data_IF_211602072445
#
_entry.id   IF_211602072445
#
_cell.length_a   1.000
_cell.length_b   1.000
_cell.length_c   1.000
_cell.angle_alpha   90.00
_cell.angle_beta   90.00
_cell.angle_gamma   90.00
#
_symmetry.space_group_name_H-M   'P 1'
#
loop_
_entity.id
_entity.type
_entity.pdbx_description
1 polymer ?
#
# COMPACT_ATOMS: atom_id res chain seq x y z
N UNK A 1 9.71 63.81 6.54
CA UNK A 1 9.07 63.80 4.88
C UNK A 1 9.67 62.17 4.58
N UNK A 2 8.82 61.76 4.44
CA UNK A 2 9.16 60.74 3.29
C UNK A 2 7.23 59.52 3.11
N UNK A 3 6.81 60.27 2.74
CA UNK A 3 5.38 59.50 1.87
C UNK A 3 5.79 58.64 0.74
N UNK A 4 5.78 57.41 0.98
CA UNK A 4 5.00 56.35 -0.25
C UNK A 4 4.43 54.81 0.09
N UNK A 5 3.16 54.97 0.35
CA UNK A 5 1.74 55.12 -0.74
C UNK A 5 2.12 53.43 -1.07
N UNK A 6 0.82 52.89 0.01
CA UNK A 6 0.67 51.37 -0.28
C UNK A 6 0.03 51.58 -1.51
N UNK A 7 0.13 50.35 -2.45
CA UNK A 7 -0.85 50.22 -3.72
C UNK A 7 -1.11 48.79 -2.96
N UNK A 8 -2.27 48.14 -3.14
CA UNK A 8 -2.91 47.49 -2.73
C UNK A 8 -3.93 47.45 -4.13
N UNK A 9 -3.69 46.60 -4.95
CA UNK A 9 -4.47 46.45 -6.07
C UNK A 9 -5.11 44.91 -6.40
N UNK A 10 -6.26 45.10 -5.62
CA UNK A 10 -7.20 44.15 -6.15
C UNK A 10 -7.63 43.60 -7.11
N UNK A 11 -6.81 42.43 -7.38
CA UNK A 11 -7.21 41.48 -8.62
C UNK A 11 -8.69 41.04 -8.92
N UNK A 12 -9.45 41.54 -9.16
CA UNK A 12 -10.60 41.19 -9.61
C UNK A 12 -11.04 40.29 -10.42
N UNK A 13 -12.15 39.13 -9.83
CA UNK A 13 -12.36 37.67 -10.47
C UNK A 13 -13.56 37.89 -11.36
N UNK A 14 -13.08 36.76 -12.16
CA UNK A 14 -13.56 37.22 -13.21
C UNK A 14 -14.15 35.28 -13.35
N UNK A 15 -15.59 35.27 -12.83
CA UNK A 15 -16.39 34.06 -12.86
C UNK A 15 -17.11 34.00 -14.07
N UNK A 16 -16.67 33.02 -15.30
CA UNK A 16 -17.60 33.01 -16.58
C UNK A 16 -18.85 32.47 -15.69
N UNK A 17 -19.93 32.98 -15.90
CA UNK A 17 -21.08 32.80 -15.77
C UNK A 17 -21.54 31.23 -16.78
N UNK A 18 -21.29 30.39 -16.93
CA UNK A 18 -22.17 29.26 -17.95
C UNK A 18 -23.06 28.89 -17.24
N UNK A 19 -24.21 28.85 -18.26
CA UNK A 19 -25.89 28.99 -17.25
C UNK A 19 -26.27 27.16 -17.40
N UNK A 20 -27.31 27.02 -16.48
CA UNK A 20 -28.20 26.18 -16.84
C UNK A 20 -28.69 25.63 -17.99
N UNK A 21 -28.30 24.21 -18.12
CA UNK A 21 -29.47 23.71 -19.06
C UNK A 21 -29.86 22.32 -18.32
N UNK A 22 -30.62 22.43 -17.70
CA UNK A 22 -31.45 20.78 -17.21
C UNK A 22 -31.73 20.60 -18.35
N UNK A 23 -31.37 18.88 -18.74
CA UNK A 23 -32.55 18.08 -19.38
C UNK A 23 -32.59 17.40 -19.02
N UNK A 24 -33.81 17.14 -18.43
CA UNK A 24 -34.50 16.02 -17.80
C UNK A 24 -34.56 14.93 -18.43
N UNK A 25 -34.05 13.83 -18.60
CA UNK A 25 -34.13 12.81 -18.97
C UNK A 25 -34.36 11.73 -17.68
N UNK A 26 -36.30 11.02 -17.84
CA UNK A 26 -36.89 10.48 -16.92
C UNK A 26 -36.04 9.46 -17.11
N UNK A 27 -35.33 8.67 -16.22
CA UNK A 27 -35.00 7.19 -16.44
C UNK A 27 -35.58 6.67 -14.59
N UNK A 28 -36.29 5.85 -14.72
CA UNK A 28 -36.98 5.01 -13.61
C UNK A 28 -36.11 4.61 -12.76
N UNK A 29 -36.27 5.01 -11.31
CA UNK A 29 -35.43 4.29 -10.30
C UNK A 29 -36.61 2.93 -9.99
N UNK A 30 -35.93 1.67 -10.69
CA UNK A 30 -36.36 0.64 -10.46
C UNK A 30 -35.78 0.21 -8.81
N UNK A 31 -36.72 0.45 -7.83
CA UNK A 31 -36.76 -0.53 -6.67
C UNK A 31 -36.81 -1.73 -6.58
N UNK A 32 -35.98 -2.16 -6.48
CA UNK A 32 -35.52 -3.54 -6.39
C UNK A 32 -36.91 -4.10 -4.85
N UNK A 33 -37.76 -4.56 -4.96
CA UNK A 33 -38.84 -5.07 -4.12
C UNK A 33 -38.02 -6.45 -3.72
N UNK A 34 -37.47 -6.79 -3.03
CA UNK A 34 -37.14 -8.03 -2.24
C UNK A 34 -38.30 -8.77 -2.01
N UNK A 35 -39.07 -10.11 -2.31
CA UNK A 35 -39.83 -10.78 -1.64
C UNK A 35 -39.27 -11.50 -0.40
N UNK A 36 -39.82 -10.64 0.40
CA UNK A 36 -39.94 -11.26 2.08
C UNK A 36 -41.29 -11.84 2.42
N UNK A 37 -41.02 -13.40 2.40
CA UNK A 37 -41.35 -14.67 3.16
C UNK A 37 -42.91 -14.80 3.15
N UNK A 38 -43.72 -15.42 3.25
CA UNK A 38 -45.40 -16.11 3.58
C UNK A 38 -45.79 -17.52 2.67
N UNK A 39 -45.22 -18.70 3.39
CA UNK A 39 -45.70 -19.70 3.04
C UNK A 39 -46.69 -20.01 3.98
N UNK A 40 -48.30 -20.64 3.46
CA UNK A 40 -49.50 -21.06 3.89
C UNK A 40 -49.95 -21.36 2.45
N UNK A 41 -50.54 -22.61 2.65
CA UNK A 41 -50.64 -23.70 3.05
C UNK A 41 -52.07 -24.41 2.65
N UNK A 42 -52.16 -25.31 1.59
CA UNK A 42 -53.13 -26.17 2.17
C UNK A 42 -52.76 -27.46 1.02
N UNK A 43 -53.25 -28.65 1.99
CA UNK A 43 -53.65 -29.80 2.04
C UNK A 43 -53.74 -30.73 0.30
N UNK A 44 -53.07 -32.15 0.58
CA UNK A 44 -53.84 -33.34 0.05
C UNK A 44 -53.38 -34.59 1.04
N UNK A 45 -53.98 -35.11 1.67
CA UNK A 45 -53.57 -36.40 2.64
C UNK A 45 -53.91 -37.39 1.73
N UNK A 46 -52.87 -38.46 1.98
CA UNK A 46 -52.86 -39.97 2.05
C UNK A 46 -51.43 -40.44 2.76
N UNK A 47 -50.69 -41.17 3.42
CA UNK A 47 -51.32 -41.98 4.44
C UNK A 47 -50.80 -43.21 4.54
N UNK A 48 -50.41 -43.61 6.08
CA UNK A 48 -49.68 -44.77 6.41
C UNK A 48 -48.43 -44.86 6.05
N UNK A 49 -47.40 -44.79 7.26
CA UNK A 49 -46.96 -46.45 8.44
C UNK A 49 -46.24 -45.73 8.81
N UNK A 50 -46.17 -46.39 10.56
CA UNK A 50 -45.27 -46.12 11.74
C UNK A 50 -44.27 -47.46 11.46
N UNK A 51 -43.00 -46.78 11.72
CA UNK A 51 -41.86 -47.45 12.15
C UNK A 51 -40.29 -47.00 12.62
N UNK A 52 -40.58 -46.82 14.04
CA UNK A 52 -38.94 -47.18 14.39
C UNK A 52 -37.96 -46.26 13.95
N UNK A 53 -37.32 -45.39 14.31
CA UNK A 53 -35.76 -45.58 14.95
C UNK A 53 -35.12 -46.35 14.63
N UNK A 54 -34.11 -46.13 13.81
CA UNK A 54 -32.60 -46.17 13.19
C UNK A 54 -31.86 -45.70 12.90
N UNK A 55 -30.71 -44.92 13.84
CA UNK A 55 -29.46 -44.28 13.05
C UNK A 55 -28.64 -45.26 12.18
N UNK A 56 -28.16 -44.86 11.59
CA UNK A 56 -27.19 -45.23 11.28
C UNK A 56 -25.68 -44.20 11.16
N UNK A 57 -24.82 -44.25 12.07
CA UNK A 57 -22.95 -44.15 11.94
C UNK A 57 -22.71 -44.41 10.80
N UNK A 58 -22.98 -43.28 10.00
CA UNK A 58 -21.70 -42.98 8.80
C UNK A 58 -20.94 -41.51 9.07
N UNK A 59 -20.08 -41.43 9.89
CA UNK A 59 -18.93 -40.77 9.81
C UNK A 59 -18.08 -40.74 8.87
N UNK A 60 -18.62 -40.01 7.68
CA UNK A 60 -17.74 -39.16 6.31
C UNK A 60 -16.70 -38.80 7.28
N UNK A 61 -16.03 -39.15 7.15
CA UNK A 61 -14.43 -37.94 7.40
C UNK A 61 -14.51 -36.68 6.37
N UNK A 62 -14.48 -35.93 7.13
CA UNK A 62 -14.35 -34.39 6.40
C UNK A 62 -12.83 -34.61 5.41
N UNK A 63 -13.21 -34.99 4.79
CA UNK A 63 -11.35 -34.44 3.54
C UNK A 63 -10.72 -33.46 4.23
N UNK A 64 -10.05 -33.23 4.88
CA UNK A 64 -9.17 -32.05 5.18
C UNK A 64 -8.69 -31.37 3.80
N UNK A 65 -9.47 -30.59 3.67
CA UNK A 65 -8.71 -29.95 2.21
C UNK A 65 -7.92 -29.01 3.04
N UNK A 66 -6.53 -30.04 2.69
CA UNK A 66 -5.29 -29.17 3.24
C UNK A 66 -4.86 -28.13 1.76
N UNK A 67 -5.67 -27.31 1.63
CA UNK A 67 -5.97 -26.22 1.01
C UNK A 67 -5.07 -25.24 1.29
N UNK A 68 -3.65 -25.93 1.83
CA UNK A 68 -2.52 -24.49 1.71
C UNK A 68 -2.14 -23.96 0.33
N UNK A 69 -3.25 -22.82 0.13
CA UNK A 69 -3.27 -22.31 -1.19
C UNK A 69 -2.26 -21.68 -0.49
N UNK A 70 -0.69 -21.72 -2.03
CA UNK A 70 0.27 -21.59 -1.78
C UNK A 70 -0.65 -19.89 -2.52
N UNK A 71 -0.69 -19.14 -1.70
CA UNK A 71 -0.98 -17.66 -2.12
C UNK A 71 0.04 -17.48 -3.66
N UNK A 72 0.02 -16.88 -4.61
CA UNK A 72 0.89 -16.42 -5.14
C UNK A 72 0.72 -15.58 -4.92
N UNK A 73 1.90 -14.94 -4.08
CA UNK A 73 2.37 -13.57 -3.80
C UNK A 73 1.90 -12.65 -4.91
N UNK A 74 0.65 -12.19 -5.21
CA UNK A 74 0.03 -11.14 -6.66
C UNK A 74 1.40 -9.91 -6.53
N UNK A 75 2.44 -10.00 -7.42
CA UNK A 75 3.77 -9.46 -7.76
C UNK A 75 3.21 -7.71 -7.71
N UNK A 76 3.42 -6.89 -6.67
CA UNK A 76 2.95 -5.80 -6.76
C UNK A 76 2.94 -4.86 -8.35
N UNK A 77 2.12 -4.16 -8.77
CA UNK A 77 2.11 -3.99 -9.65
C UNK A 77 3.10 -2.57 -10.45
N UNK A 78 3.49 -1.90 -9.08
CA UNK A 78 4.38 -0.96 -8.93
C UNK A 78 5.87 -1.37 -8.00
N UNK A 79 6.94 -0.54 -8.24
CA UNK A 79 8.01 -0.35 -7.50
C UNK A 79 7.98 0.73 -6.27
N UNK A 80 7.13 1.72 -6.47
CA UNK A 80 6.78 2.81 -5.68
C UNK A 80 5.79 3.40 -6.50
N UNK A 81 5.04 5.07 -5.38
CA UNK A 81 4.00 5.05 -5.44
C UNK A 81 3.79 6.66 -5.01
N UNK A 82 3.70 7.65 -5.48
CA UNK A 82 3.11 8.91 -4.56
C UNK A 82 2.03 9.03 -4.33
N UNK A 83 1.42 8.44 -5.37
CA UNK A 83 -0.23 9.08 -5.00
C UNK A 83 -1.11 7.67 -4.77
N UNK A 84 -0.83 7.38 -3.67
CA UNK A 84 -1.55 5.77 -3.43
C UNK A 84 -2.93 6.41 -2.61
N UNK A 85 -4.34 5.10 -3.03
CA UNK A 85 -5.32 5.31 -2.75
C UNK A 85 -5.91 3.82 -2.12
N UNK A 86 -6.00 3.67 -0.98
CA UNK A 86 -6.44 2.55 -0.06
C UNK A 86 -7.13 2.38 0.36
N UNK A 87 -8.49 1.23 0.74
CA UNK A 87 -8.83 0.73 1.39
C UNK A 87 -8.59 0.70 3.27
N UNK A 88 -9.50 0.95 3.87
CA UNK A 88 -8.98 1.12 5.57
C UNK A 88 -9.08 -0.09 6.13
N UNK A 89 -8.95 -1.12 5.52
CA UNK A 89 -8.87 -2.70 5.85
C UNK A 89 -7.37 -3.00 6.17
N UNK A 90 -7.16 -4.37 6.83
CA UNK A 90 -5.75 -4.78 7.28
C UNK A 90 -5.71 -6.25 6.66
N UNK A 91 -5.18 -6.57 5.69
CA UNK A 91 -4.69 -5.74 4.96
C UNK A 91 -5.34 -4.61 3.75
N UNK A 92 -4.55 -3.69 3.40
CA UNK A 92 -5.58 -3.04 2.69
C UNK A 92 -5.29 -2.90 1.19
N UNK A 93 -6.49 -3.13 -0.21
CA UNK A 93 -6.58 -2.92 -1.15
C UNK A 93 -6.08 -1.39 -1.73
N UNK A 94 -5.35 -1.58 -2.73
CA UNK A 94 -4.73 -0.11 -2.84
C UNK A 94 -4.39 0.05 -4.32
N UNK A 95 -4.55 1.05 -5.12
CA UNK A 95 -4.10 1.52 -6.61
C UNK A 95 -3.48 2.67 -6.28
N UNK A 96 -1.76 2.70 -7.42
CA UNK A 96 -1.47 3.70 -7.39
C UNK A 96 -2.27 4.69 -8.61
N UNK A 97 -2.30 6.18 -8.23
CA UNK A 97 -2.61 7.00 -9.33
C UNK A 97 -1.75 7.78 -10.25
N UNK A 98 -0.66 7.50 -9.58
CA UNK A 98 0.70 8.22 -10.44
C UNK A 98 0.73 8.38 -11.76
N UNK A 99 0.54 9.32 -12.45
CA UNK A 99 0.80 9.38 -13.78
C UNK A 99 2.39 9.00 -14.58
N UNK A 100 2.52 8.31 -15.32
CA UNK A 100 3.75 7.68 -15.99
C UNK A 100 3.94 7.94 -17.48
N UNK A 101 4.93 8.14 -17.80
CA UNK A 101 4.80 7.90 -19.34
C UNK A 101 4.90 6.78 -20.44
N UNK A 102 5.02 5.38 -18.93
CA UNK A 102 5.05 4.15 -19.55
C UNK A 102 4.97 3.50 -18.55
N UNK A 103 4.14 2.31 -18.23
CA UNK A 103 3.50 1.72 -16.84
C UNK A 103 4.82 0.57 -16.60
N UNK A 104 4.91 -0.04 -15.19
CA UNK A 104 6.08 -1.10 -15.24
C UNK A 104 5.54 -1.92 -15.49
N UNK A 105 6.54 -3.13 -16.43
CA UNK A 105 6.02 -4.21 -17.00
C UNK A 105 5.21 -5.54 -15.77
N UNK A 106 5.06 -5.36 -14.55
CA UNK A 106 4.21 -5.83 -13.81
C UNK A 106 2.79 -5.15 -13.44
N UNK A 107 2.44 -3.86 -14.46
CA UNK A 107 0.93 -3.43 -14.24
C UNK A 107 0.15 -4.46 -15.60
N UNK A 108 -0.98 -5.07 -15.47
CA UNK A 108 -1.57 -6.08 -16.40
C UNK A 108 -2.68 -4.86 -17.25
N UNK A 109 -3.08 -3.76 -16.44
CA UNK A 109 -4.06 -2.64 -17.02
C UNK A 109 -3.28 -1.48 -16.80
N UNK A 110 -2.48 -0.74 -18.26
CA UNK A 110 -1.94 0.57 -18.22
C UNK A 110 -3.20 1.26 -19.10
N UNK A 111 -3.64 2.38 -18.56
CA UNK A 111 -4.69 3.34 -19.30
C UNK A 111 -4.57 4.58 -19.06
N UNK A 112 -4.72 5.47 -20.55
CA UNK A 112 -4.29 6.74 -20.66
C UNK A 112 -4.98 7.56 -19.70
N UNK A 113 -4.25 8.88 -19.18
CA UNK A 113 -4.85 9.30 -17.86
C UNK A 113 -5.77 10.35 -18.74
N UNK A 114 -6.70 11.11 -18.18
CA UNK A 114 -7.75 11.61 -18.41
C UNK A 114 -7.07 12.96 -18.96
N UNK A 115 -6.39 13.75 -18.83
CA UNK A 115 -5.95 14.86 -19.44
C UNK A 115 -5.67 14.53 -20.59
N UNK A 116 -4.12 13.83 -20.53
CA UNK A 116 -3.27 14.07 -21.47
C UNK A 116 -2.62 12.44 -21.96
N UNK A 117 -3.19 12.02 -23.01
CA UNK A 117 -3.00 10.70 -23.50
C UNK A 117 -1.71 10.25 -23.42
N UNK A 118 -0.38 11.45 -23.40
CA UNK A 118 1.10 11.05 -23.34
C UNK A 118 1.29 10.66 -22.07
N UNK A 119 0.05 10.47 -20.62
CA UNK A 119 0.50 10.13 -19.58
C UNK A 119 -0.45 9.07 -19.32
N UNK A 120 0.02 7.74 -18.71
CA UNK A 120 -0.72 6.84 -18.37
C UNK A 120 -1.17 6.31 -16.73
N UNK A 121 -2.22 5.55 -16.51
CA UNK A 121 -2.33 5.16 -14.75
C UNK A 121 -2.14 3.90 -14.76
N UNK A 122 -1.82 3.00 -13.81
CA UNK A 122 -1.80 1.90 -13.82
C UNK A 122 -3.24 1.74 -12.85
N UNK A 123 -3.98 0.69 -13.22
CA UNK A 123 -5.41 0.93 -13.24
C UNK A 123 -5.39 -0.51 -12.03
N UNK A 124 -4.44 -1.51 -12.03
CA UNK A 124 -4.16 -2.55 -10.91
C UNK A 124 -4.52 -2.76 -9.94
N UNK A 125 -5.32 -3.30 -9.01
CA UNK A 125 -5.50 -3.34 -7.51
C UNK A 125 -4.65 -3.89 -7.20
N UNK A 126 -3.85 -3.92 -5.75
CA UNK A 126 -2.98 -4.72 -5.32
C UNK A 126 -3.67 -4.87 -3.57
N UNK A 127 -3.42 -6.18 -3.07
CA UNK A 127 -4.36 -6.57 -1.78
C UNK A 127 -2.52 -6.39 -0.51
N UNK A 128 -2.37 -5.57 -0.27
CA UNK A 128 -1.09 -5.81 0.46
C UNK A 128 -0.57 -4.43 0.88
N UNK A 129 0.82 -4.02 1.16
CA UNK A 129 1.50 -2.88 1.04
C UNK A 129 2.04 -2.20 0.07
N UNK A 130 1.03 -1.01 -0.05
CA UNK A 130 1.37 -0.06 -1.89
C UNK A 130 3.27 0.10 -1.58
N UNK A 131 3.65 -0.06 -0.61
CA UNK A 131 5.55 0.29 -0.72
C UNK A 131 5.41 1.81 -0.76
N UNK A 132 6.82 2.23 -1.47
CA UNK A 132 7.72 3.48 -0.61
C UNK A 132 6.98 4.34 -1.86
N UNK A 133 7.18 5.62 -1.41
CA UNK A 133 6.84 6.93 -2.48
C UNK A 133 7.79 6.49 -3.01
N UNK A 134 7.57 7.05 -4.61
CA UNK A 134 8.71 7.25 -5.57
C UNK A 134 9.90 8.16 -5.30
N UNK A 135 9.63 9.30 -4.42
CA UNK A 135 10.11 10.06 -3.88
C UNK A 135 10.96 9.73 -2.63
N UNK A 136 12.38 9.26 -2.64
CA UNK A 136 13.41 8.92 -1.54
C UNK A 136 13.65 10.20 -0.44
N UNK A 137 12.27 10.35 0.46
CA UNK A 137 12.36 11.02 1.43
C UNK A 137 12.96 9.84 2.49
N UNK A 138 14.73 10.11 3.18
CA UNK A 138 14.84 9.61 3.69
C UNK A 138 14.12 9.98 5.51
N UNK A 139 13.13 8.89 6.24
CA UNK A 139 13.09 9.11 6.94
C UNK A 139 13.98 9.72 8.09
N UNK A 140 12.85 11.11 9.20
CA UNK A 140 14.02 11.50 10.06
C UNK A 140 14.95 11.21 10.67
N UNK A 141 14.45 9.79 11.24
CA UNK A 141 14.87 8.54 12.49
C UNK A 141 14.99 7.58 11.87
N UNK A 142 16.12 6.72 12.35
CA UNK A 142 16.44 5.29 12.15
C UNK A 142 15.06 4.30 12.48
N UNK A 143 14.86 4.34 14.02
CA UNK A 143 13.95 3.79 14.63
C UNK A 143 13.19 4.60 15.40
N UNK A 144 11.56 4.08 16.06
CA UNK A 144 11.37 5.01 16.81
C UNK A 144 10.21 4.12 17.43
N UNK A 145 10.49 4.06 19.49
CA UNK A 145 9.53 3.44 20.20
C UNK A 145 8.31 4.53 20.54
N UNK A 146 8.08 5.26 20.44
CA UNK A 146 7.04 6.37 20.59
C UNK A 146 6.40 7.54 19.35
N UNK A 147 6.28 6.28 18.00
CA UNK A 147 5.34 7.17 17.00
C UNK A 147 4.33 7.40 17.42
N UNK A 148 3.51 8.45 16.69
CA UNK A 148 2.11 9.18 16.66
C UNK A 148 2.20 9.30 15.07
N UNK A 149 0.96 8.40 14.56
CA UNK A 149 0.50 8.49 13.11
C UNK A 149 -0.61 8.89 13.12
N UNK A 150 -1.14 9.45 11.97
CA UNK A 150 -2.50 9.19 11.08
C UNK A 150 -3.24 8.60 11.05
N UNK A 151 -4.57 8.42 10.65
CA UNK A 151 -5.09 7.00 10.58
C UNK A 151 -5.46 7.09 8.81
N UNK A 152 -4.59 7.50 7.96
CA UNK A 152 -4.55 7.13 7.21
C UNK A 152 -3.93 5.94 6.26
N UNK A 153 -3.57 5.75 5.08
CA UNK A 153 -2.63 4.67 4.47
C UNK A 153 -2.47 4.92 3.10
N UNK A 154 -1.19 5.39 3.06
CA UNK A 154 0.14 5.54 4.19
C UNK A 154 -0.01 6.41 4.99
N UNK A 155 0.53 6.22 6.68
CA UNK A 155 0.27 7.28 7.77
C UNK A 155 1.27 8.79 7.49
N UNK A 156 0.77 9.86 7.82
CA UNK A 156 1.88 10.86 8.19
C UNK A 156 1.85 10.46 9.90
N UNK A 157 3.35 10.89 10.17
CA UNK A 157 3.77 10.05 11.50
C UNK A 157 4.82 10.49 11.74
N UNK A 158 5.08 11.10 13.14
CA UNK A 158 5.88 11.74 13.66
C UNK A 158 6.70 11.02 14.74
N UNK A 159 7.83 10.89 15.43
CA UNK A 159 8.73 10.30 16.48
C UNK A 159 8.73 11.16 17.64
N UNK A 160 8.37 10.81 18.51
CA UNK A 160 8.61 11.57 19.95
C UNK A 160 9.21 10.84 20.87
N UNK A 161 10.63 9.95 20.51
CA UNK A 161 11.52 9.88 21.06
C UNK A 161 12.60 10.96 21.59
N UNK A 162 12.66 10.93 22.76
CA UNK A 162 14.02 11.60 23.47
C UNK A 162 15.18 11.06 23.09
N UNK A 163 16.07 11.98 22.25
CA UNK A 163 17.27 11.14 22.23
C UNK A 163 18.42 12.24 22.58
N UNK A 164 19.56 11.85 22.40
CA UNK A 164 20.84 12.55 23.06
C UNK A 164 20.99 13.81 21.64
N UNK A 165 21.37 12.88 20.78
CA UNK A 165 21.33 13.73 19.21
C UNK A 165 20.35 13.31 18.22
N UNK A 166 19.69 13.87 17.32
CA UNK A 166 18.79 13.63 16.32
C UNK A 166 19.67 12.92 15.53
N UNK A 167 19.09 12.12 14.85
CA UNK A 167 19.84 11.54 13.20
C UNK A 167 19.79 12.96 12.22
N UNK A 168 20.84 12.55 11.23
CA UNK A 168 21.08 13.74 10.38
C UNK A 168 20.09 13.58 9.41
N UNK A 169 19.37 12.89 8.49
CA UNK A 169 17.57 13.50 8.39
C UNK A 169 16.71 14.11 9.49
N UNK A 170 16.91 14.12 10.32
CA UNK A 170 16.45 15.28 10.80
C UNK A 170 16.32 16.88 10.99
N UNK A 171 15.14 17.60 10.12
CA UNK A 171 15.90 18.84 9.43
C UNK A 171 15.08 19.84 10.95
N UNK A 172 14.55 19.72 12.39
CA UNK A 172 14.05 20.10 12.94
C UNK A 172 14.33 19.58 14.35
N UNK A 173 15.65 19.80 14.88
CA UNK A 173 16.02 18.62 16.16
C UNK A 173 15.76 19.90 16.90
N UNK A 174 15.40 19.60 18.23
CA UNK A 174 14.91 21.03 19.10
C UNK A 174 15.12 20.34 20.54
N UNK A 175 15.37 21.32 21.15
CA UNK A 175 15.74 20.50 23.16
C UNK A 175 14.30 20.03 23.63
N UNK A 176 14.07 19.33 24.51
CA UNK A 176 13.00 18.68 25.34
C UNK A 176 12.68 19.05 26.23
N UNK A 177 11.77 20.59 26.31
CA UNK A 177 11.86 21.21 27.64
C UNK A 177 12.72 22.38 28.22
N UNK A 178 12.79 21.71 29.41
CA UNK A 178 14.18 22.31 29.86
C UNK A 178 15.24 21.46 30.09
N UNK A 179 15.13 20.53 29.29
CA UNK A 179 17.15 19.75 29.75
C UNK A 179 17.50 20.02 28.23
N UNK A 180 18.51 20.39 28.32
CA UNK A 180 19.10 20.79 27.11
C UNK A 180 19.84 19.62 26.37
N UNK A 181 20.29 18.64 27.23
CA UNK A 181 20.90 17.27 26.53
C UNK A 181 19.62 16.16 25.88
N UNK A 182 18.47 16.50 25.93
CA UNK A 182 17.55 15.28 25.46
C UNK A 182 16.90 16.65 24.50
N UNK A 183 16.94 15.65 23.12
CA UNK A 183 16.25 16.61 21.81
C UNK A 183 14.82 15.56 21.29
N UNK A 184 14.17 16.17 20.73
CA UNK A 184 13.26 15.50 19.96
C UNK A 184 12.90 15.96 18.56
N UNK A 185 13.45 14.98 17.20
CA UNK A 185 12.80 15.24 15.91
C UNK A 185 11.07 16.20 16.10
N UNK A 186 11.54 17.06 15.29
CA UNK A 186 9.82 17.61 15.32
C UNK A 186 9.29 17.32 13.53
N UNK A 187 10.15 16.40 12.78
CA UNK A 187 9.90 16.36 11.66
C UNK A 187 8.61 15.53 11.38
N UNK A 188 7.84 15.60 10.47
CA UNK A 188 6.84 14.72 9.90
C UNK A 188 7.07 13.93 9.00
N UNK A 189 6.88 12.43 8.98
CA UNK A 189 7.10 11.87 8.01
C UNK A 189 5.91 11.16 7.01
N UNK A 190 6.07 10.94 5.72
CA UNK A 190 4.86 10.81 5.05
C UNK A 190 5.47 9.30 4.58
N UNK A 191 4.61 7.95 5.60
CA UNK A 191 5.15 6.58 5.06
C UNK A 191 5.21 5.74 6.09
N UNK A 192 5.78 4.76 6.24
CA UNK A 192 5.96 3.66 7.80
C UNK A 192 6.95 4.36 8.55
N UNK A 193 6.50 4.50 10.20
CA UNK A 193 7.07 4.79 10.49
C UNK A 193 8.45 4.38 10.68
N UNK A 194 8.70 3.24 10.21
CA UNK A 194 9.88 1.83 10.60
C UNK A 194 9.76 0.99 12.04
N UNK A 195 10.67 0.78 12.35
CA UNK A 195 10.76 -0.37 13.51
C UNK A 195 11.24 0.81 14.91
N UNK A 196 10.99 -0.28 15.73
CA UNK A 196 10.72 0.32 17.08
C UNK A 196 12.57 0.43 17.23
N UNK A 197 12.89 0.71 18.40
CA UNK A 197 14.23 0.74 19.13
C UNK A 197 14.77 -0.21 19.94
N UNK A 198 15.36 -1.20 19.47
CA UNK A 198 15.89 -2.66 20.44
C UNK A 198 17.03 -2.94 19.58
N UNK A 199 17.96 -3.46 20.41
CA UNK A 199 18.92 -4.68 20.13
C UNK A 199 17.50 -5.61 19.20
N UNK A 200 17.79 -5.33 18.23
CA UNK A 200 17.20 -6.83 17.68
C UNK A 200 18.54 -7.44 17.60
N UNK A 201 18.55 -8.90 18.52
CA UNK A 201 19.63 -9.88 18.19
C UNK A 201 18.45 -10.48 17.18
N UNK A 202 18.82 -10.32 16.04
CA UNK A 202 18.72 -11.24 14.65
C UNK A 202 17.51 -10.69 14.02
N UNK A 203 17.29 -9.82 13.71
CA UNK A 203 16.75 -9.84 12.28
C UNK A 203 17.31 -8.85 11.20
N UNK A 204 18.47 -9.35 10.10
CA UNK A 204 19.08 -8.69 9.30
C UNK A 204 17.50 -7.61 8.29
N UNK A 205 18.02 -6.50 8.35
CA UNK A 205 17.27 -5.35 7.48
C UNK A 205 18.25 -5.15 6.46
N UNK A 206 17.68 -6.35 5.38
CA UNK A 206 18.72 -5.89 3.77
C UNK A 206 20.33 -6.88 4.05
N UNK A 207 20.19 -7.46 3.64
CA UNK A 207 21.08 -8.68 2.27
C UNK A 207 21.78 -7.43 1.90
N UNK A 208 23.00 -6.89 1.73
CA UNK A 208 23.48 -6.45 0.15
C UNK A 208 23.43 -7.26 -0.22
N UNK A 209 22.63 -7.10 -1.63
CA UNK A 209 23.35 -8.24 -3.18
C UNK A 209 24.36 -7.77 -3.19
N UNK A 210 24.92 -9.38 -3.14
CA UNK A 210 26.37 -9.39 -3.49
C UNK A 210 26.15 -9.59 -5.27
N UNK A 211 26.41 -8.71 -5.92
CA UNK A 211 27.11 -8.44 -7.23
C UNK A 211 27.96 -9.25 -7.42
N UNK A 212 27.36 -10.63 -7.91
CA UNK A 212 28.11 -11.94 -8.41
C UNK A 212 29.53 -11.01 -9.77
N UNK A 213 30.64 -11.12 -9.07
CA UNK A 213 31.89 -10.90 -9.33
C UNK A 213 31.87 -12.55 -10.10
N UNK A 214 31.74 -12.04 -11.53
CA UNK A 214 31.97 -12.83 -12.23
C UNK A 214 33.23 -13.90 -12.11
N UNK A 215 33.18 -15.09 -12.45
CA UNK A 215 34.71 -16.20 -12.44
C UNK A 215 34.97 -16.06 -13.71
N UNK A 216 35.86 -15.01 -14.01
CA UNK A 216 37.08 -15.17 -14.85
C UNK A 216 38.44 -15.41 -14.24
N UNK A 217 38.48 -16.60 -13.44
CA UNK A 217 39.19 -17.42 -12.79
C UNK A 217 39.61 -18.40 -12.75
N UNK A 218 38.55 -19.20 -13.68
CA UNK A 218 38.62 -20.75 -13.70
C UNK A 218 39.22 -21.37 -14.78
N UNK A 219 39.15 -20.21 -15.84
CA UNK A 219 39.84 -20.75 -17.48
C UNK A 219 41.51 -20.70 -16.99
N UNK A 220 42.18 -19.78 -16.22
CA UNK A 220 43.40 -19.78 -16.30
C UNK A 220 44.18 -21.46 -15.29
N UNK A 221 43.21 -21.75 -14.74
CA UNK A 221 43.49 -23.16 -13.64
C UNK A 221 43.23 -24.02 -14.76
N UNK A 222 42.56 -24.24 -15.73
CA UNK A 222 42.51 -25.48 -16.70
C UNK A 222 43.28 -25.42 -18.48
N UNK A 223 44.02 -23.56 -18.71
CA UNK A 223 44.91 -23.73 -19.48
C UNK A 223 46.25 -24.55 -18.94
N UNK A 224 46.42 -23.92 -17.41
CA UNK A 224 47.95 -24.84 -16.46
C UNK A 224 47.76 -26.07 -16.45
N UNK A 225 46.48 -26.07 -16.70
CA UNK A 225 46.24 -28.45 -16.33
C UNK A 225 46.69 -28.41 -17.57
N UNK A 226 46.40 -28.26 -18.75
CA UNK A 226 46.51 -28.97 -19.59
C UNK A 226 48.08 -28.87 -20.58
N UNK A 227 48.57 -28.26 -20.23
CA UNK A 227 49.95 -27.22 -20.42
C UNK A 227 51.04 -28.43 -19.92
N UNK A 228 50.74 -29.00 -18.54
CA UNK A 228 51.47 -29.73 -17.83
C UNK A 228 50.82 -31.57 -18.33
N UNK A 229 49.85 -31.32 -19.07
CA UNK A 229 50.01 -33.37 -19.98
C UNK A 229 50.06 -33.38 -21.07
N UNK A 230 50.91 -31.85 -21.74
CA UNK A 230 51.53 -32.49 -23.15
C UNK A 230 52.94 -32.11 -22.87
N UNK A 231 53.83 -32.25 -22.42
CA UNK A 231 55.10 -32.65 -21.99
C UNK A 231 55.72 -33.79 -21.44
#
# INVERSE_FOLDING_TARGET
>A
MTRRAAAILMLMLTLPAAALLVAADDVRVDTIRLPSDGGEGLATSKGGEELTLALPDKVVAAREENVGDVLEDEERPWACCNSTVCTKSMPPTCRCLDEVEECAAACKRCEPSGFNPAFHVCNDQYHGDPGPTCAKEERPWTCCDRTVCTKSFPPTCRCLDEVEECAPACKRCEPFGINPNRHVCNDQYHGDPGPRCGKDDDVPAGSPSLAAAAPMQLLLVSLILLFIQSR
#
